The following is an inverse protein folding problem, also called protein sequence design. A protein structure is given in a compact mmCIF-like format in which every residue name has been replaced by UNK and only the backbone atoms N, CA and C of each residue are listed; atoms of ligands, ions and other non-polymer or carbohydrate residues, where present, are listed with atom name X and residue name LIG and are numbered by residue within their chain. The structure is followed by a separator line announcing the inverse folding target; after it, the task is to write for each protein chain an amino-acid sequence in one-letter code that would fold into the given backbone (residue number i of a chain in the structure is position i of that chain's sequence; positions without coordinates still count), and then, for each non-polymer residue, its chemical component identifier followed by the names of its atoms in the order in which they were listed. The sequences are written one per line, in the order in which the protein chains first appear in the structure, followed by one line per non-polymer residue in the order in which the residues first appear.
data_IF_305929057684
#
_entry.id   IF_305929057684
#
_cell.length_a   1.000
_cell.length_b   1.000
_cell.length_c   1.000
_cell.angle_alpha   90.00
_cell.angle_beta   90.00
_cell.angle_gamma   90.00
#
_symmetry.space_group_name_H-M   'P 1'
#
loop_
_entity.id
_entity.type
_entity.pdbx_description
1 polymer ?
#
# COMPACT_ATOMS: atom_id res chain seq x y z
N UNK A 1 6.66 6.54 24.46
CA UNK A 1 6.49 6.98 22.61
C UNK A 1 5.08 6.15 22.63
N UNK A 2 4.53 6.99 22.05
CA UNK A 2 3.12 6.73 21.54
C UNK A 2 2.89 6.08 20.51
N UNK A 3 2.26 4.95 20.29
CA UNK A 3 2.01 3.96 18.58
C UNK A 3 1.48 4.80 17.90
N UNK A 4 1.75 4.79 16.73
CA UNK A 4 0.64 5.55 15.51
C UNK A 4 -1.11 4.54 15.73
N UNK A 5 -1.56 5.40 16.23
CA UNK A 5 -2.98 4.72 16.31
C UNK A 5 -3.59 4.15 15.24
N UNK A 6 -4.14 3.05 14.98
CA UNK A 6 -4.53 2.19 14.19
C UNK A 6 -5.54 3.07 12.80
N UNK A 7 -5.98 3.44 13.42
CA UNK A 7 -6.74 4.64 12.15
C UNK A 7 -5.87 5.64 11.03
N UNK A 8 -5.47 6.19 11.95
CA UNK A 8 -4.19 7.02 11.35
C UNK A 8 -3.03 6.37 10.89
N UNK A 9 -2.64 5.02 10.91
CA UNK A 9 -1.74 4.07 10.15
C UNK A 9 -2.66 3.76 9.31
N UNK A 10 -3.56 3.41 8.97
CA UNK A 10 -4.71 2.89 7.99
C UNK A 10 -4.78 4.13 7.11
N UNK A 11 -4.95 4.97 7.63
CA UNK A 11 -5.51 6.51 6.71
C UNK A 11 -4.32 6.30 5.61
N UNK A 12 -2.57 6.72 6.32
CA UNK A 12 -2.00 6.82 5.56
C UNK A 12 -1.45 5.39 4.80
N UNK A 13 -1.92 4.40 4.89
CA UNK A 13 -1.54 3.30 4.16
C UNK A 13 -2.56 4.09 2.69
N UNK A 14 -3.52 3.89 2.86
CA UNK A 14 -4.68 4.48 1.59
C UNK A 14 -4.29 5.52 1.01
N UNK A 15 -3.45 6.65 1.82
CA UNK A 15 -3.25 7.83 0.85
C UNK A 15 -1.78 7.45 0.29
N UNK A 16 -0.98 6.70 0.79
CA UNK A 16 0.03 5.95 0.06
C UNK A 16 -0.52 5.10 -1.38
N UNK A 17 -1.51 4.46 -1.07
CA UNK A 17 -1.62 3.90 -2.15
C UNK A 17 -2.54 4.27 -3.54
N UNK A 18 -3.03 5.85 -2.95
CA UNK A 18 -3.69 6.61 -3.89
C UNK A 18 -2.86 7.70 -4.27
N UNK A 19 -1.51 8.10 -3.36
CA UNK A 19 -0.40 8.65 -4.35
C UNK A 19 0.36 7.54 -5.26
N UNK A 20 0.27 6.71 -5.35
CA UNK A 20 1.02 5.57 -5.84
C UNK A 20 0.38 5.62 -7.66
N UNK A 21 -1.56 5.52 -7.39
CA UNK A 21 -2.03 5.66 -8.58
C UNK A 21 -2.19 6.35 -9.30
N UNK A 22 -2.14 7.65 -8.41
CA UNK A 22 -1.99 9.24 -9.13
C UNK A 22 -0.99 9.28 -9.94
N UNK A 23 0.44 9.18 -9.24
CA UNK A 23 2.11 9.07 -10.27
C UNK A 23 1.93 8.16 -11.44
N UNK A 24 1.25 6.93 -11.46
CA UNK A 24 1.29 5.46 -11.89
C UNK A 24 0.29 6.32 -13.56
N UNK A 25 -0.95 6.46 -13.02
CA UNK A 25 -1.71 7.54 -14.43
C UNK A 25 -1.01 8.35 -14.56
N UNK A 26 -0.23 9.54 -14.03
CA UNK A 26 0.43 10.93 -14.64
C UNK A 26 1.58 10.32 -15.30
N UNK A 27 2.03 9.30 -15.19
CA UNK A 27 3.55 8.89 -15.91
C UNK A 27 3.22 8.38 -17.20
N UNK A 28 2.23 7.61 -17.72
CA UNK A 28 1.07 6.94 -18.56
C UNK A 28 0.15 7.48 -19.40
N UNK A 29 0.39 8.60 -19.07
CA UNK A 29 -0.25 10.20 -19.95
C UNK A 29 -2.16 9.78 -19.85
N UNK A 30 -2.35 8.54 -18.49
CA UNK A 30 -3.84 8.48 -18.40
C UNK A 30 -4.32 9.60 -17.47
N UNK A 31 -5.59 9.62 -17.63
CA UNK A 31 -6.69 10.96 -17.07
C UNK A 31 -6.51 10.76 -15.75
N UNK A 32 -6.47 11.79 -15.06
CA UNK A 32 -6.47 12.50 -13.66
C UNK A 32 -7.61 12.80 -13.13
N UNK A 33 -8.84 11.77 -13.49
CA UNK A 33 -10.30 12.13 -12.83
C UNK A 33 -10.25 11.40 -11.50
N UNK A 34 -11.37 11.77 -10.72
CA UNK A 34 -11.71 10.40 -9.83
C UNK A 34 -11.84 9.45 -9.83
N UNK A 35 -12.87 9.09 -10.81
CA UNK A 35 -13.56 7.79 -11.30
C UNK A 35 -12.16 6.70 -12.15
N UNK A 36 -10.91 7.48 -13.08
CA UNK A 36 -9.97 6.74 -13.32
C UNK A 36 -8.93 5.74 -11.89
N UNK A 37 -8.84 7.35 -11.02
CA UNK A 37 -7.92 7.06 -9.53
C UNK A 37 -8.64 5.88 -8.78
N UNK A 38 -10.26 6.15 -8.93
CA UNK A 38 -10.90 5.00 -7.89
C UNK A 38 -10.25 3.64 -8.55
N UNK A 39 -10.66 3.62 -10.34
CA UNK A 39 -10.55 2.35 -11.04
C UNK A 39 -9.20 1.66 -10.59
N UNK A 40 -7.97 2.68 -10.51
CA UNK A 40 -6.82 1.89 -10.50
C UNK A 40 -6.76 1.39 -9.04
N UNK A 41 -7.30 2.26 -8.15
CA UNK A 41 -7.20 2.15 -6.63
C UNK A 41 -7.64 0.72 -6.25
N UNK A 42 -8.71 0.47 -6.48
CA UNK A 42 -9.58 -0.73 -5.85
C UNK A 42 -8.80 -1.74 -5.79
N UNK A 43 -8.37 -2.41 -6.57
CA UNK A 43 -7.63 -3.46 -6.43
C UNK A 43 -6.57 -3.28 -5.48
N UNK A 44 -5.57 -2.85 -4.96
CA UNK A 44 -4.70 -2.09 -4.23
C UNK A 44 -5.34 -1.66 -3.16
N UNK A 45 -5.96 -1.04 -2.90
CA UNK A 45 -7.46 -0.62 -1.71
C UNK A 45 -6.98 -2.13 -0.84
N UNK A 46 -8.33 -2.80 -1.94
CA UNK A 46 -8.16 -4.42 -1.38
C UNK A 46 -7.42 -5.17 -0.82
N UNK A 47 -5.92 -4.89 -1.21
CA UNK A 47 -5.24 -6.04 -1.20
C UNK A 47 -4.01 -5.48 0.29
N UNK A 48 -4.07 -4.09 0.42
CA UNK A 48 -4.08 -3.11 1.74
C UNK A 48 -5.16 -3.80 2.55
N UNK A 49 -6.27 -3.39 2.58
CA UNK A 49 -7.27 -3.81 4.19
C UNK A 49 -6.88 -5.36 3.71
N UNK A 50 -6.94 -6.47 3.25
CA UNK A 50 -6.49 -7.96 3.73
C UNK A 50 -5.31 -7.95 4.10
N UNK A 51 -4.49 -7.28 3.76
CA UNK A 51 -3.00 -7.19 4.48
C UNK A 51 -3.23 -6.92 5.77
N UNK A 52 -4.02 -5.79 6.19
CA UNK A 52 -4.23 -4.85 7.78
C UNK A 52 -4.49 -6.26 8.57
N UNK A 53 -5.64 -7.00 7.71
CA UNK A 53 -6.44 -8.25 8.39
C UNK A 53 -5.22 -9.46 8.80
N UNK A 54 -4.33 -9.99 8.04
CA UNK A 54 -3.42 -10.56 7.61
C UNK A 54 -2.59 -10.12 9.15
N UNK A 55 -2.01 -9.15 9.02
CA UNK A 55 -1.26 -8.66 10.36
C UNK A 55 -1.70 -8.36 11.83
N UNK A 56 -3.12 -8.12 11.74
CA UNK A 56 -4.04 -7.95 12.88
C UNK A 56 -4.11 -9.82 13.34
N UNK A 57 -4.00 -10.78 13.06
CA UNK A 57 -4.36 -12.20 12.69
C UNK A 57 -2.56 -12.87 13.11
N UNK A 58 -1.72 -11.79 13.30
CA UNK A 58 -0.85 -12.76 13.13
C UNK A 58 -0.33 -12.24 14.93
N UNK A 59 0.19 -13.53 15.44
CA UNK A 59 0.38 -13.59 16.90
C UNK A 59 1.33 -12.79 17.86
N UNK A 60 0.83 -12.01 18.79
CA UNK A 60 1.40 -10.57 19.20
C UNK A 60 0.36 -9.55 19.51
N UNK A 61 1.12 -8.49 20.20
CA UNK A 61 0.31 -7.12 19.85
C UNK A 61 0.35 -6.89 18.20
N UNK A 62 -0.83 -6.30 17.66
CA UNK A 62 -0.80 -5.65 16.47
C UNK A 62 -0.27 -4.23 16.66
N UNK A 63 0.46 -4.35 15.86
CA UNK A 63 1.71 -3.03 15.88
C UNK A 63 1.39 -1.91 14.11
N UNK A 64 0.77 -1.11 14.13
CA UNK A 64 0.16 -0.47 12.97
C UNK A 64 1.33 0.27 12.21
N UNK A 65 2.34 0.50 12.86
CA UNK A 65 3.28 1.23 12.20
C UNK A 65 4.74 0.62 12.00
N UNK A 66 4.93 -0.29 12.31
CA UNK A 66 5.86 -1.80 12.67
C UNK A 66 6.32 -1.81 11.13
N UNK A 67 7.37 -1.82 10.90
CA UNK A 67 7.91 -2.04 9.36
C UNK A 67 7.95 -4.08 9.20
N UNK A 68 8.52 -4.84 10.55
CA UNK A 68 7.93 -6.18 10.42
C UNK A 68 7.72 -6.54 11.70
N UNK A 69 6.05 -7.32 11.69
CA UNK A 69 5.72 -7.90 10.43
C UNK A 69 4.36 -7.12 9.83
N UNK A 70 4.26 -6.23 10.19
CA UNK A 70 2.69 -5.12 9.87
C UNK A 70 3.15 -4.83 8.12
N UNK A 71 4.57 -3.77 8.26
CA UNK A 71 4.63 -2.60 6.70
C UNK A 71 4.93 -4.16 5.80
N UNK A 72 5.94 -5.06 6.05
CA UNK A 72 5.78 -6.37 5.13
C UNK A 72 5.13 -6.84 4.82
N UNK A 73 3.70 -7.49 5.69
CA UNK A 73 2.53 -7.81 5.15
C UNK A 73 1.69 -7.09 4.43
N UNK A 74 1.37 -5.90 4.79
CA UNK A 74 0.74 -4.81 4.17
C UNK A 74 1.16 -4.58 2.87
N UNK A 75 2.47 -4.47 2.77
CA UNK A 75 2.93 -3.96 1.30
C UNK A 75 2.90 -4.81 0.47
N UNK A 76 3.18 -6.18 0.61
CA UNK A 76 2.89 -7.82 0.23
C UNK A 76 1.67 -7.96 -0.43
N UNK A 77 0.77 -7.92 0.28
CA UNK A 77 -0.74 -8.36 0.28
C UNK A 77 -1.28 -6.72 -0.79
N UNK A 78 -0.55 -5.62 -0.73
CA UNK A 78 -1.04 -4.60 -1.48
C UNK A 78 -0.72 -5.37 -2.82
N UNK A 79 0.55 -5.51 -3.19
CA UNK A 79 0.87 -5.61 -4.55
C UNK A 79 0.30 -7.14 -5.19
N UNK A 80 0.34 -8.21 -4.04
CA UNK A 80 0.01 -9.38 -4.83
C UNK A 80 -1.68 -9.73 -5.03
N UNK A 81 -2.45 -9.37 -3.96
CA UNK A 81 -3.59 -8.98 -4.43
C UNK A 81 -4.19 -7.92 -5.45
N UNK A 82 -3.73 -6.86 -4.93
CA UNK A 82 -3.83 -5.96 -6.55
C UNK A 82 -3.49 -6.20 -7.44
N UNK A 83 -2.45 -6.80 -7.90
CA UNK A 83 -1.91 -7.50 -9.34
C UNK A 83 -2.97 -8.31 -9.79
N UNK A 84 -3.51 -9.89 -8.45
CA UNK A 84 -3.87 -10.73 -9.33
C UNK A 84 -5.53 -10.48 -9.43
N UNK A 85 -6.27 -9.17 -8.77
CA UNK A 85 -7.09 -8.73 -8.92
C UNK A 85 -7.43 -7.60 -10.44
N UNK A 86 -6.02 -7.12 -10.64
CA UNK A 86 -5.87 -6.42 -11.95
C UNK A 86 -5.71 -7.40 -13.74
N UNK A 87 -5.58 -8.53 -12.72
CA UNK A 87 -5.31 -9.66 -13.92
C UNK A 87 -6.86 -10.39 -14.41
N UNK A 88 -7.25 -9.95 -12.72
CA UNK A 88 -8.85 -11.08 -13.16
C UNK A 88 -9.59 -10.29 -13.82
N UNK A 89 -9.76 -8.70 -13.68
CA UNK A 89 -10.32 -7.70 -14.30
C UNK A 89 -10.02 -7.28 -15.41
N UNK A 90 -8.97 -8.08 -16.11
CA UNK A 90 -8.18 -7.64 -17.37
C UNK A 90 -7.76 -6.08 -17.47
N UNK A 91 -7.29 -5.92 -16.37
CA UNK A 91 -6.66 -4.65 -16.46
C UNK A 91 -4.77 -4.82 -16.60
N UNK A 92 -4.45 -4.25 -16.73
CA UNK A 92 -2.80 -4.08 -17.32
C UNK A 92 -1.43 -4.94 -16.72
N UNK A 93 -0.73 -5.77 -16.76
CA UNK A 93 -0.20 -6.74 -15.58
C UNK A 93 1.09 -6.74 -16.02
N UNK A 94 1.62 -5.47 -17.21
CA UNK A 94 3.03 -5.23 -17.70
C UNK A 94 3.57 -5.33 -16.69
N UNK A 95 5.31 -6.41 -17.17
CA UNK A 95 6.25 -6.74 -16.02
C UNK A 95 6.83 -5.29 -15.76
N UNK A 96 7.12 -4.28 -16.40
CA UNK A 96 7.09 -2.86 -16.30
C UNK A 96 6.43 -2.13 -14.85
N UNK A 97 5.29 -2.74 -15.03
CA UNK A 97 4.30 -2.18 -14.09
C UNK A 97 4.38 -2.55 -12.89
N UNK A 98 4.16 -4.10 -12.73
CA UNK A 98 5.06 -4.91 -11.51
C UNK A 98 5.73 -4.23 -10.80
N UNK A 99 7.30 -4.14 -11.73
CA UNK A 99 8.15 -3.59 -11.23
C UNK A 99 7.86 -2.16 -10.23
N UNK A 100 7.52 -1.03 -11.25
CA UNK A 100 7.29 0.49 -10.80
C UNK A 100 6.00 -0.13 -9.31
N UNK A 101 5.08 -0.50 -9.36
CA UNK A 101 4.00 -1.13 -8.48
C UNK A 101 4.99 -1.45 -7.07
N UNK A 102 5.65 -2.80 -7.11
CA UNK A 102 6.67 -3.25 -6.53
C UNK A 102 7.31 -2.20 -5.39
N UNK A 103 8.25 -1.53 -6.15
CA UNK A 103 8.95 -0.67 -5.58
C UNK A 103 8.55 1.28 -5.12
N UNK A 104 7.53 1.40 -5.71
CA UNK A 104 6.70 2.91 -5.39
C UNK A 104 6.29 2.21 -4.37
N UNK A 105 5.45 1.10 -4.05
CA UNK A 105 4.55 0.93 -2.83
C UNK A 105 5.15 0.18 -1.67
N UNK A 106 6.53 0.02 -2.23
CA UNK A 106 7.50 -0.76 -1.26
C UNK A 106 8.25 1.12 -0.21
N UNK A 107 8.87 2.06 -1.52
CA UNK A 107 8.82 2.98 -0.73
C UNK A 107 8.01 3.84 0.03
N UNK A 108 6.53 3.95 -0.37
CA UNK A 108 5.75 4.69 0.64
C UNK A 108 5.26 4.06 1.87
N UNK A 109 4.68 2.63 1.42
CA UNK A 109 4.32 1.91 2.42
C UNK A 109 5.40 1.90 3.55
N UNK A 110 6.48 1.34 3.07
CA UNK A 110 7.37 0.78 4.34
C UNK A 110 8.22 2.07 4.61
N UNK A 111 8.47 3.24 3.78
CA UNK A 111 9.20 4.62 3.92
C UNK A 111 8.41 4.92 4.66
N UNK A 112 7.49 5.40 4.77
CA UNK A 112 6.66 6.05 5.94
C UNK A 112 6.73 4.99 7.88
N UNK A 113 6.68 4.27 7.89
CA UNK A 113 7.50 3.31 8.95
C UNK A 113 8.68 3.66 9.38
N UNK A 114 9.52 3.23 8.34
CA UNK A 114 10.78 3.62 8.55
C UNK A 114 11.05 5.34 9.17
N UNK A 115 10.57 5.99 8.63
CA UNK A 115 10.33 7.33 9.03
C UNK A 115 10.39 7.53 10.35
N UNK A 116 9.06 6.82 10.75
CA UNK A 116 8.74 6.73 12.21
C UNK A 116 9.14 6.00 12.89
N UNK A 117 9.68 5.00 12.50
CA UNK A 117 11.10 4.28 13.35
C UNK A 117 11.70 5.01 13.97
N UNK A 118 12.76 5.56 13.01
CA UNK A 118 13.56 6.69 13.26
C UNK A 118 13.40 7.92 13.76
N UNK A 119 12.45 8.52 13.61
CA UNK A 119 12.00 9.82 14.81
C UNK A 119 11.62 8.90 16.42
N UNK A 120 11.28 7.53 16.13
CA UNK A 120 11.00 7.58 17.31
C UNK A 120 12.06 6.47 18.53
N UNK A 121 13.33 6.66 17.33
CA UNK A 121 14.15 5.92 18.29
C UNK A 121 14.79 7.43 19.05
N UNK A 122 14.75 8.28 19.04
CA UNK A 122 15.30 9.40 19.92
C UNK A 122 14.87 9.72 21.03
#
# INVERSE_FOLDING_TARGET
MQPTRPAIALLVDVACVLVFCTIGRRSHAEGLTLTGIAETAWPFITGTVAGWLAARAYPGAFRPSAIYPTGLVVWACTVVIGMLLRKATSAGTAPSFIVVATLTTAALLIGWRAVVAAITRR
#
